data_IF_780709737072
#
_entry.id   IF_780709737072
#
_cell.length_a   1.000
_cell.length_b   1.000
_cell.length_c   1.000
_cell.angle_alpha   90.00
_cell.angle_beta   90.00
_cell.angle_gamma   90.00
#
_symmetry.space_group_name_H-M   'P 1'
#
loop_
_entity.id
_entity.type
_entity.pdbx_description
1 polymer ?
#
# COMPACT_ATOMS: atom_id res chain seq x y z
N UNK A 1 14.55 27.12 -27.60
CA UNK A 1 13.39 26.57 -26.36
C UNK A 1 12.08 25.86 -27.08
N UNK A 2 12.01 25.01 -27.62
CA UNK A 2 10.31 24.82 -28.58
C UNK A 2 9.57 23.92 -27.58
N UNK A 3 8.87 24.65 -26.41
CA UNK A 3 8.34 23.63 -25.58
C UNK A 3 6.98 22.69 -26.13
N UNK A 4 7.36 21.61 -26.08
CA UNK A 4 6.53 20.47 -26.16
C UNK A 4 5.36 20.51 -25.52
N UNK A 5 4.54 20.32 -26.47
CA UNK A 5 3.14 20.69 -25.85
C UNK A 5 2.87 19.18 -25.04
N UNK A 6 2.24 19.82 -23.84
CA UNK A 6 1.80 18.88 -22.58
C UNK A 6 0.47 18.07 -23.62
N UNK A 7 0.65 17.00 -23.55
CA UNK A 7 -0.64 15.76 -24.20
C UNK A 7 -1.84 16.66 -23.74
N UNK A 8 -3.15 16.48 -24.34
CA UNK A 8 -4.32 16.95 -24.14
C UNK A 8 -4.81 16.15 -22.90
N UNK A 9 -4.05 14.89 -22.37
CA UNK A 9 -5.19 14.40 -21.16
C UNK A 9 -3.88 14.54 -19.99
N UNK A 10 -2.99 14.46 -20.13
CA UNK A 10 -2.17 14.97 -19.10
C UNK A 10 -2.06 16.56 -18.59
N UNK A 11 -2.82 17.56 -19.64
CA UNK A 11 -2.77 18.80 -19.06
C UNK A 11 -4.37 19.18 -18.40
N UNK A 12 -5.31 18.78 -18.86
CA UNK A 12 -6.48 18.57 -18.95
C UNK A 12 -6.31 17.60 -16.59
N UNK A 13 -5.73 16.68 -16.72
CA UNK A 13 -5.41 16.13 -15.58
C UNK A 13 -4.97 16.88 -14.75
N UNK A 14 -3.95 17.77 -14.63
CA UNK A 14 -3.08 18.64 -13.63
C UNK A 14 -3.46 19.82 -13.97
N UNK A 15 -4.54 20.44 -14.61
CA UNK A 15 -5.10 21.53 -14.60
C UNK A 15 -6.16 21.38 -13.58
N UNK A 16 -7.34 20.32 -13.95
CA UNK A 16 -7.98 19.75 -12.59
C UNK A 16 -7.69 19.19 -10.82
N UNK A 17 -6.71 19.17 -10.85
CA UNK A 17 -5.86 18.81 -9.82
C UNK A 17 -5.07 19.99 -9.03
N UNK A 18 -4.47 20.98 -9.92
CA UNK A 18 -4.20 22.33 -9.71
C UNK A 18 -4.53 23.27 -8.93
N UNK A 19 -6.10 23.54 -10.09
CA UNK A 19 -7.03 24.71 -9.93
C UNK A 19 -8.39 23.95 -9.46
N UNK A 20 -8.66 23.01 -9.29
CA UNK A 20 -10.00 22.39 -9.22
C UNK A 20 -10.54 22.33 -7.70
N UNK A 21 -11.85 22.13 -7.32
CA UNK A 21 -12.26 21.53 -6.03
C UNK A 21 -11.24 20.98 -5.40
N UNK A 22 -10.99 20.94 -4.18
CA UNK A 22 -9.87 20.04 -3.56
C UNK A 22 -10.52 18.74 -3.41
N UNK A 23 -11.60 18.61 -2.22
CA UNK A 23 -12.42 17.38 -2.06
C UNK A 23 -13.29 16.80 -3.09
N UNK A 24 -13.18 17.77 -3.83
CA UNK A 24 -14.30 17.23 -5.73
C UNK A 24 -13.32 16.39 -6.24
N UNK A 25 -12.00 16.99 -6.12
CA UNK A 25 -10.75 16.20 -6.87
C UNK A 25 -9.89 15.20 -6.16
N UNK A 26 -10.36 15.25 -5.15
CA UNK A 26 -9.58 13.95 -4.22
C UNK A 26 -10.60 12.53 -4.53
N UNK A 27 -12.04 12.94 -4.42
CA UNK A 27 -12.91 11.83 -4.73
C UNK A 27 -12.75 11.51 -5.76
N UNK A 28 -12.78 12.23 -6.77
CA UNK A 28 -12.52 11.95 -8.32
C UNK A 28 -11.32 10.97 -9.02
N UNK A 29 -9.95 11.17 -7.84
CA UNK A 29 -9.18 10.30 -8.00
C UNK A 29 -9.11 9.14 -7.10
N UNK A 30 -9.38 9.75 -5.65
CA UNK A 30 -9.59 8.52 -4.56
C UNK A 30 -10.37 7.18 -4.99
N UNK A 31 -12.23 7.65 -5.66
CA UNK A 31 -13.36 6.15 -5.64
C UNK A 31 -12.51 5.03 -6.37
N UNK A 32 -12.32 5.24 -8.08
CA UNK A 32 -11.41 4.01 -8.56
C UNK A 32 -10.70 3.58 -7.77
N UNK A 33 -9.43 3.32 -6.92
CA UNK A 33 -8.86 3.26 -6.00
C UNK A 33 -9.68 2.41 -4.87
N UNK A 34 -9.94 2.87 -4.10
CA UNK A 34 -11.55 2.29 -2.99
C UNK A 34 -12.32 1.55 -3.85
N UNK A 35 -12.69 1.35 -5.58
CA UNK A 35 -13.80 0.69 -5.85
C UNK A 35 -12.60 -0.74 -5.72
N UNK A 36 -11.46 -0.17 -6.56
CA UNK A 36 -10.40 -1.80 -6.64
C UNK A 36 -9.94 -2.44 -5.56
N UNK A 37 -10.07 -1.80 -4.47
CA UNK A 37 -9.42 -2.20 -3.17
C UNK A 37 -10.55 -3.15 -2.28
N UNK A 38 -11.76 -2.74 -2.64
CA UNK A 38 -12.89 -3.89 -2.69
C UNK A 38 -13.08 -5.11 -3.18
N UNK A 39 -13.01 -4.54 -4.54
CA UNK A 39 -12.58 -6.10 -5.04
C UNK A 39 -11.61 -7.26 -4.72
N UNK A 40 -10.72 -6.54 -4.72
CA UNK A 40 -9.46 -6.78 -4.17
C UNK A 40 -9.34 -7.93 -2.97
N UNK A 41 -10.37 -7.21 -1.64
CA UNK A 41 -10.79 -8.00 -0.56
C UNK A 41 -11.64 -9.36 -1.17
N UNK A 42 -12.61 -8.85 -2.35
CA UNK A 42 -13.43 -10.03 -2.58
C UNK A 42 -13.23 -11.00 -3.36
N UNK A 43 -12.03 -11.06 -4.19
CA UNK A 43 -11.17 -11.50 -4.94
C UNK A 43 -10.62 -12.56 -3.64
N UNK A 44 -9.63 -11.97 -2.68
CA UNK A 44 -9.34 -12.80 -2.04
C UNK A 44 -10.16 -13.93 -0.81
N UNK A 45 -11.59 -13.24 -0.89
CA UNK A 45 -12.53 -14.00 0.18
C UNK A 45 -12.54 -15.49 -1.25
N UNK A 46 -12.99 -15.34 -1.90
CA UNK A 46 -13.53 -16.24 -3.46
C UNK A 46 -12.12 -17.22 -3.95
N UNK A 47 -11.08 -16.78 -3.81
CA UNK A 47 -9.86 -17.62 -4.02
C UNK A 47 -9.90 -18.43 -2.51
N UNK A 48 -9.90 -17.86 -1.31
CA UNK A 48 -9.57 -18.93 -0.14
C UNK A 48 -10.78 -19.85 -0.30
N UNK A 49 -12.12 -19.59 -0.62
CA UNK A 49 -13.34 -20.37 -0.97
C UNK A 49 -13.01 -21.63 -1.92
N UNK A 50 -12.41 -21.11 -2.90
CA UNK A 50 -11.66 -22.01 -4.04
C UNK A 50 -10.98 -23.39 -3.71
N UNK A 51 -9.82 -22.81 -3.19
CA UNK A 51 -9.20 -23.42 -2.67
C UNK A 51 -9.21 -24.62 -1.42
N UNK A 52 -10.61 -24.44 -0.69
CA UNK A 52 -10.98 -24.69 0.64
C UNK A 52 -11.76 -25.52 0.34
N UNK A 53 -12.58 -25.42 -1.05
CA UNK A 53 -13.09 -26.79 -1.67
C UNK A 53 -12.30 -27.91 -2.47
N UNK A 54 -11.22 -27.33 -2.67
CA UNK A 54 -10.33 -28.32 -3.40
C UNK A 54 -9.13 -29.31 -2.65
N UNK A 55 -9.03 -28.89 -1.46
CA UNK A 55 -8.47 -29.38 -0.18
C UNK A 55 -8.08 -28.94 1.17
N UNK A 56 -8.60 -29.50 2.09
CA UNK A 56 -8.12 -28.59 3.35
C UNK A 56 -7.32 -28.28 3.95
N UNK A 57 -6.15 -28.57 2.79
CA UNK A 57 -4.42 -28.10 2.99
C UNK A 57 -4.07 -27.10 2.12
N UNK A 58 -4.79 -26.91 1.08
CA UNK A 58 -4.86 -26.13 -0.03
C UNK A 58 -4.64 -24.88 0.26
N UNK A 59 -5.71 -24.59 1.13
CA UNK A 59 -5.56 -23.03 1.84
C UNK A 59 -4.62 -22.41 2.36
N UNK A 60 -3.47 -23.75 2.82
CA UNK A 60 -2.65 -23.31 3.51
C UNK A 60 -1.37 -23.25 2.62
N UNK A 61 -0.99 -23.49 1.37
CA UNK A 61 0.02 -23.63 0.70
C UNK A 61 -0.25 -21.86 0.16
N UNK A 62 -0.71 -21.09 -0.52
CA UNK A 62 -0.59 -19.36 -0.89
C UNK A 62 -0.11 -18.44 0.78
N UNK A 63 -0.69 -18.89 1.84
CA UNK A 63 0.04 -18.33 3.25
C UNK A 63 1.14 -19.00 3.61
N UNK A 64 1.66 -20.08 3.11
CA UNK A 64 2.99 -19.88 3.08
C UNK A 64 4.02 -19.11 1.99
N UNK A 65 3.20 -18.84 0.83
CA UNK A 65 4.27 -18.09 -0.38
C UNK A 65 4.23 -16.54 0.28
N UNK A 66 3.42 -16.25 0.49
CA UNK A 66 2.94 -14.75 1.07
C UNK A 66 4.09 -14.20 2.23
N UNK A 67 4.81 -14.31 2.65
CA UNK A 67 5.62 -13.46 3.52
C UNK A 67 6.79 -13.52 2.43
N UNK A 68 7.79 -14.58 2.00
CA UNK A 68 8.50 -14.24 1.22
C UNK A 68 8.30 -13.76 -0.01
N UNK A 69 6.76 -13.36 -0.52
CA UNK A 69 6.28 -12.54 -1.79
C UNK A 69 6.25 -11.21 -1.07
N UNK A 70 6.00 -10.80 -0.09
CA UNK A 70 5.54 -9.67 0.06
C UNK A 70 7.28 -8.85 1.20
N UNK A 71 8.31 -10.24 1.48
CA UNK A 71 9.48 -9.12 2.00
C UNK A 71 10.51 -8.32 0.23
N UNK A 72 10.32 -9.44 -0.91
CA UNK A 72 10.63 -8.73 -1.99
C UNK A 72 9.93 -8.02 -2.35
N UNK A 73 8.47 -8.03 -2.52
CA UNK A 73 7.75 -7.04 -3.25
C UNK A 73 8.02 -5.87 -2.26
N UNK A 74 8.41 -5.52 -1.64
CA UNK A 74 8.26 -4.49 -0.48
C UNK A 74 9.47 -3.30 -1.10
N UNK A 75 10.44 -3.76 -1.78
CA UNK A 75 11.21 -2.52 -2.31
C UNK A 75 10.29 -1.74 -3.92
N UNK A 76 9.62 -2.80 -4.66
CA UNK A 76 8.80 -1.95 -5.24
C UNK A 76 7.70 -1.11 -4.71
N UNK A 77 7.19 -1.38 -3.57
CA UNK A 77 6.63 -0.62 -2.85
C UNK A 77 6.85 1.10 -2.84
N UNK A 78 8.24 0.57 -2.40
CA UNK A 78 9.20 1.80 -1.86
C UNK A 78 9.48 2.90 -3.25
N UNK A 79 9.77 2.10 -3.93
CA UNK A 79 10.88 2.60 -5.55
C UNK A 79 8.99 3.02 -6.11
N UNK A 80 8.21 2.55 -6.19
CA UNK A 80 6.56 3.18 -6.31
C UNK A 80 6.78 4.09 -5.83
N UNK A 81 6.28 4.68 -4.31
CA UNK A 81 6.11 5.86 -3.75
C UNK A 81 7.26 6.93 -4.13
N UNK A 82 8.50 6.66 -4.13
CA UNK A 82 9.57 7.29 -4.53
C UNK A 82 9.25 8.33 -5.76
N UNK A 83 9.04 7.88 -6.75
CA UNK A 83 8.47 8.04 -8.33
C UNK A 83 7.12 8.65 -8.08
N UNK A 84 6.51 8.22 -7.25
CA UNK A 84 4.72 9.05 -7.01
C UNK A 84 4.87 10.08 -6.73
N UNK A 85 6.03 10.50 -6.07
CA UNK A 85 6.48 11.71 -5.97
C UNK A 85 6.98 12.63 -6.86
N UNK A 86 8.67 11.92 -7.28
CA UNK A 86 8.77 12.71 -8.76
C UNK A 86 8.43 12.63 -9.66
N UNK A 87 7.64 11.93 -10.12
CA UNK A 87 6.68 12.05 -11.58
C UNK A 87 5.60 13.34 -11.39
N UNK A 88 4.97 12.80 -10.08
CA UNK A 88 3.82 13.84 -9.50
C UNK A 88 4.32 15.59 -9.10
N UNK A 89 5.64 15.83 -9.43
CA UNK A 89 5.89 16.80 -9.12
C UNK A 89 6.69 17.70 -10.10
N UNK A 90 7.43 16.75 -11.40
CA UNK A 90 7.95 17.20 -12.75
C UNK A 90 6.46 17.40 -13.42
N UNK A 91 5.02 16.50 -13.56
CA UNK A 91 4.55 16.78 -14.30
C UNK A 91 3.64 18.35 -13.46
N UNK A 92 3.42 18.40 -12.00
CA UNK A 92 3.01 19.79 -11.75
C UNK A 92 3.89 20.82 -12.15
N UNK A 93 5.17 21.05 -12.25
CA UNK A 93 5.83 21.72 -12.40
C UNK A 93 5.92 21.99 -13.87
N UNK A 94 5.26 21.32 -14.65
CA UNK A 94 4.98 21.16 -16.80
C UNK A 94 6.15 21.13 -16.69
N UNK A 95 7.34 20.32 -16.38
CA UNK A 95 8.77 19.50 -16.92
C UNK A 95 8.60 17.97 -17.47
N UNK A 96 7.58 18.27 -18.52
CA UNK A 96 7.33 16.56 -19.22
C UNK A 96 8.45 15.92 -19.26
N UNK A 97 9.43 16.99 -20.10
CA UNK A 97 10.79 15.73 -20.38
C UNK A 97 11.51 15.39 -19.42
N UNK A 98 11.35 15.65 -18.15
CA UNK A 98 12.30 15.39 -16.98
C UNK A 98 11.28 13.99 -16.33
N UNK A 99 9.71 14.73 -16.25
CA UNK A 99 8.86 13.55 -15.67
C UNK A 99 9.50 11.82 -17.08
N UNK A 100 9.31 12.00 -18.01
CA UNK A 100 9.48 10.98 -19.17
C UNK A 100 11.01 10.62 -18.67
N UNK A 101 12.22 11.31 -18.78
CA UNK A 101 13.19 10.66 -18.35
C UNK A 101 12.97 9.93 -16.72
N UNK A 102 12.58 10.31 -15.62
CA UNK A 102 12.22 9.81 -14.84
C UNK A 102 10.99 8.77 -14.67
N UNK A 103 10.04 8.83 -15.29
CA UNK A 103 9.50 7.41 -15.27
C UNK A 103 10.02 6.34 -16.36
N UNK A 104 11.12 6.92 -17.97
CA UNK A 104 11.55 5.62 -18.07
C UNK A 104 12.75 5.09 -16.92
N UNK A 105 13.63 5.55 -16.53
CA UNK A 105 14.74 5.11 -15.23
C UNK A 105 13.85 3.84 -14.65
N UNK A 106 12.12 4.90 -13.55
CA UNK A 106 11.25 3.89 -13.01
C UNK A 106 11.15 2.79 -13.69
N UNK A 107 10.93 2.90 -14.86
CA UNK A 107 10.21 1.46 -15.74
C UNK A 107 11.49 0.61 -15.79
N UNK A 108 12.81 0.76 -16.30
CA UNK A 108 13.56 0.33 -16.34
C UNK A 108 14.05 -0.37 -15.00
N UNK A 109 14.32 0.25 -14.36
CA UNK A 109 14.66 -0.36 -12.76
C UNK A 109 13.84 -1.23 -12.44
N UNK A 110 12.38 -1.16 -12.28
CA UNK A 110 11.65 -2.35 -12.16
C UNK A 110 11.21 -3.05 -12.30
N UNK A 111 11.66 -2.89 -14.36
CA UNK A 111 11.56 -4.35 -14.50
C UNK A 111 12.49 -5.08 -14.12
N UNK A 112 14.06 -4.43 -14.00
CA UNK A 112 15.75 -5.13 -13.81
C UNK A 112 15.55 -5.90 -12.46
N UNK A 113 14.48 -5.25 -11.47
CA UNK A 113 14.49 -5.53 -10.06
C UNK A 113 13.40 -6.71 -10.23
N UNK A 114 12.38 -6.34 -10.91
CA UNK A 114 11.38 -7.51 -10.81
C UNK A 114 12.18 -9.00 -11.58
N UNK A 115 12.74 -8.85 -12.61
CA UNK A 115 13.67 -9.83 -12.84
C UNK A 115 14.81 -10.33 -11.97
N UNK A 116 15.67 -9.41 -11.42
CA UNK A 116 16.91 -9.82 -10.25
C UNK A 116 15.72 -10.68 -9.23
N UNK A 117 14.66 -10.18 -8.23
CA UNK A 117 14.20 -10.60 -7.29
C UNK A 117 13.56 -11.30 -7.49
N UNK A 118 12.69 -11.53 -8.94
CA UNK A 118 11.76 -12.65 -9.25
C UNK A 118 12.31 -13.96 -9.50
N UNK A 119 13.55 -14.21 -10.23
CA UNK A 119 15.27 -14.65 -10.78
C UNK A 119 15.70 -15.65 -8.94
N UNK A 120 15.98 -14.80 -7.94
CA UNK A 120 16.31 -14.72 -6.98
C UNK A 120 15.25 -15.77 -6.06
N UNK A 121 14.04 -15.34 -5.83
CA UNK A 121 12.65 -16.10 -5.23
C UNK A 121 12.57 -17.51 -6.39
N UNK A 122 12.62 -17.58 -7.83
CA UNK A 122 12.80 -18.82 -8.07
C UNK A 122 13.92 -19.79 -7.67
N UNK A 123 15.00 -19.32 -7.41
CA UNK A 123 16.47 -19.80 -7.34
C UNK A 123 16.27 -20.56 -5.89
N UNK A 124 15.88 -19.37 -5.00
CA UNK A 124 16.10 -19.57 -3.82
C UNK A 124 14.44 -20.34 -3.14
N UNK A 125 13.74 -20.42 -3.71
CA UNK A 125 12.26 -21.36 -3.31
C UNK A 125 12.74 -22.32 -2.31
N UNK A 126 13.70 -23.45 -2.65
CA UNK A 126 13.80 -24.46 -2.35
C UNK A 126 14.01 -24.06 -0.35
N UNK A 127 15.45 -23.41 -0.61
CA UNK A 127 15.65 -22.93 0.62
C UNK A 127 15.40 -21.94 1.78
N UNK A 128 14.41 -21.05 0.85
CA UNK A 128 13.47 -20.25 1.55
C UNK A 128 12.54 -21.10 2.43
N UNK A 129 11.48 -22.09 1.72
CA UNK A 129 10.46 -22.95 2.12
C UNK A 129 10.87 -24.39 3.04
N UNK A 130 12.55 -24.80 2.76
CA UNK A 130 12.95 -25.94 3.96
C UNK A 130 13.27 -25.42 5.04
N UNK A 131 14.46 -24.27 4.64
CA UNK A 131 14.97 -23.57 6.07
C UNK A 131 14.32 -22.68 6.93
N UNK A 132 14.01 -21.59 5.55
CA UNK A 132 13.58 -20.01 6.46
C UNK A 132 12.56 -20.23 6.91
N UNK A 133 11.07 -21.00 6.20
CA UNK A 133 9.50 -21.14 6.44
C UNK A 133 9.13 -22.26 7.32
N UNK A 134 10.16 -23.52 7.03
CA UNK A 134 10.21 -24.70 7.46
C UNK A 134 9.02 -25.03 7.32
N UNK A 135 8.45 -25.29 5.54
CA UNK A 135 7.12 -25.76 5.06
C UNK A 135 7.11 -27.43 5.49
N UNK A 136 5.92 -27.66 6.42
CA UNK A 136 5.63 -28.97 6.58
C UNK A 136 5.62 -30.01 5.10
N UNK A 137 5.93 -31.50 5.23
CA UNK A 137 6.06 -32.03 4.24
C UNK A 137 4.97 -32.51 3.34
N UNK A 138 4.27 -32.38 4.06
CA UNK A 138 2.54 -32.55 3.45
C UNK A 138 2.09 -31.75 2.73
N UNK A 139 2.83 -30.92 2.55
CA UNK A 139 2.33 -29.60 1.81
C UNK A 139 3.38 -28.50 1.22
N UNK A 140 4.90 -29.27 1.02
CA UNK A 140 6.07 -29.08 0.53
C UNK A 140 6.04 -28.94 -0.86
N UNK A 141 5.60 -30.00 -1.53
CA UNK A 141 5.92 -29.88 -2.92
C UNK A 141 4.53 -28.19 -3.44
N UNK A 142 3.57 -28.71 -2.98
CA UNK A 142 2.89 -27.72 -2.95
C UNK A 142 3.30 -26.03 -3.06
N UNK A 143 3.52 -25.97 -2.25
CA UNK A 143 4.51 -24.73 -1.93
C UNK A 143 5.27 -24.22 -2.77
N UNK A 144 6.40 -25.41 -3.01
CA UNK A 144 7.08 -25.09 -3.73
C UNK A 144 6.83 -24.85 -5.91
N UNK A 145 5.93 -25.80 -5.66
CA UNK A 145 5.77 -25.49 -7.08
C UNK A 145 4.77 -24.38 -7.62
N UNK A 146 3.80 -23.66 -6.27
CA UNK A 146 2.95 -22.69 -6.24
C UNK A 146 3.91 -21.31 -6.24
N UNK A 147 5.10 -21.66 -5.58
CA UNK A 147 6.17 -20.38 -5.64
C UNK A 147 7.05 -20.41 -6.68
N UNK A 148 7.22 -21.07 -7.35
CA UNK A 148 7.79 -21.49 -8.72
C UNK A 148 7.19 -20.16 -9.69
N UNK A 149 5.41 -20.59 -9.62
CA UNK A 149 4.42 -19.99 -10.47
C UNK A 149 4.11 -17.87 -9.95
N UNK A 150 4.43 -17.67 -8.57
CA UNK A 150 4.22 -16.63 -7.95
C UNK A 150 5.69 -15.84 -7.82
N UNK A 151 6.77 -16.44 -8.24
CA UNK A 151 8.04 -15.87 -8.87
C UNK A 151 7.90 -15.22 -10.30
N UNK A 152 7.07 -15.42 -11.32
CA UNK A 152 7.12 -15.26 -12.39
C UNK A 152 5.85 -13.68 -12.44
N UNK A 153 4.76 -13.78 -11.46
CA UNK A 153 4.28 -13.20 -10.80
C UNK A 153 4.94 -11.95 -10.59
N UNK A 154 5.56 -12.34 -9.84
CA UNK A 154 6.29 -11.30 -8.89
C UNK A 154 7.43 -10.26 -9.77
N UNK A 155 8.06 -10.71 -10.64
CA UNK A 155 8.69 -10.48 -11.73
C UNK A 155 7.67 -9.36 -12.77
N UNK A 156 5.90 -9.75 -13.13
CA UNK A 156 5.48 -8.80 -13.72
C UNK A 156 4.59 -8.05 -12.84
N UNK A 157 4.68 -7.88 -11.30
CA UNK A 157 4.33 -7.39 -10.68
C UNK A 157 4.47 -5.77 -10.80
N UNK A 158 5.94 -5.94 -10.87
CA UNK A 158 6.70 -4.71 -10.48
C UNK A 158 6.35 -3.88 -12.06
N UNK A 159 6.11 -4.21 -12.94
CA UNK A 159 5.94 -3.97 -14.23
C UNK A 159 4.51 -3.30 -14.04
N UNK A 160 3.60 -4.39 -13.99
CA UNK A 160 2.38 -3.62 -13.41
C UNK A 160 2.20 -2.73 -12.51
N UNK A 161 2.93 -2.69 -11.36
CA UNK A 161 3.43 -0.78 -10.61
C UNK A 161 3.77 -0.28 -11.28
N UNK A 162 4.96 -0.30 -12.07
CA UNK A 162 5.40 0.88 -12.49
C UNK A 162 4.47 1.52 -13.45
N UNK A 163 3.48 1.10 -14.60
CA UNK A 163 2.77 1.56 -15.06
C UNK A 163 1.71 2.19 -14.13
N UNK A 164 1.23 1.45 -13.17
CA UNK A 164 -0.42 2.08 -12.25
C UNK A 164 0.31 3.07 -11.93
N UNK A 165 1.61 3.50 -11.78
CA UNK A 165 2.20 4.83 -10.94
C UNK A 165 2.49 5.54 -11.80
N UNK A 166 2.42 5.54 -12.58
CA UNK A 166 3.04 6.47 -14.37
C UNK A 166 1.47 6.59 -13.92
N UNK A 167 0.73 5.90 -14.67
CA UNK A 167 -0.55 6.83 -14.91
C UNK A 167 -0.84 7.60 -13.78
N UNK A 168 -0.96 6.99 -12.30
CA UNK A 168 -1.78 7.45 -11.32
C UNK A 168 -0.76 9.12 -10.56
N UNK A 169 0.88 9.10 -11.25
CA UNK A 169 1.23 10.17 -11.40
C UNK A 169 0.70 11.35 -12.12
N UNK A 170 0.36 11.07 -13.26
CA UNK A 170 0.00 12.30 -14.11
C UNK A 170 -1.55 12.32 -13.57
N UNK A 171 -2.06 11.96 -12.71
CA UNK A 171 -3.72 12.19 -12.75
C UNK A 171 -4.66 11.18 -13.09
N UNK A 172 -4.30 10.01 -13.36
CA UNK A 172 -5.50 9.21 -14.10
C UNK A 172 -4.87 7.52 -13.03
N UNK A 173 -6.13 7.71 -12.47
CA UNK A 173 -6.03 6.87 -11.50
C UNK A 173 -6.89 5.91 -12.48
N UNK A 174 -8.56 6.42 -12.79
CA UNK A 174 -9.32 4.98 -13.32
C UNK A 174 -9.01 4.42 -14.33
N UNK A 175 -8.04 4.70 -15.20
CA UNK A 175 -7.37 3.45 -16.43
C UNK A 175 -7.00 2.37 -15.00
N UNK A 176 -5.87 2.52 -14.67
CA UNK A 176 -5.34 1.51 -13.98
C UNK A 176 -5.88 1.07 -12.67
N UNK A 177 -7.04 1.68 -12.32
CA UNK A 177 -7.65 0.62 -11.78
C UNK A 177 -8.88 -0.26 -12.33
N UNK A 178 -9.73 0.05 -13.29
CA UNK A 178 -10.32 -0.58 -13.80
C UNK A 178 -9.68 -2.16 -14.75
N UNK A 179 -8.17 -1.60 -15.11
CA UNK A 179 -7.66 -3.28 -15.33
C UNK A 179 -7.40 -4.34 -14.24
N UNK A 180 -7.06 -3.45 -13.31
CA UNK A 180 -6.97 -4.14 -11.92
C UNK A 180 -8.18 -5.14 -11.47
N UNK A 181 -9.56 -3.82 -11.55
CA UNK A 181 -10.47 -4.38 -11.09
C UNK A 181 -11.30 -5.60 -12.02
N UNK A 182 -11.39 -5.36 -13.25
CA UNK A 182 -11.71 -6.96 -14.28
C UNK A 182 -11.25 -7.52 -14.37
N UNK A 183 -9.32 -7.50 -14.39
CA UNK A 183 -8.56 -8.92 -13.95
C UNK A 183 -9.01 -9.33 -13.01
N UNK A 184 -9.10 -8.78 -11.61
CA UNK A 184 -9.41 -9.34 -10.30
C UNK A 184 -11.16 -10.05 -10.45
N UNK A 185 -11.92 -9.66 -11.05
CA UNK A 185 -13.52 -9.87 -11.37
C UNK A 185 -13.25 -11.42 -12.27
N UNK A 186 -12.36 -11.37 -13.42
CA UNK A 186 -12.17 -12.39 -14.41
C UNK A 186 -11.41 -13.16 -13.66
N UNK A 187 -10.65 -13.30 -12.78
CA UNK A 187 -9.61 -14.18 -11.91
C UNK A 187 -11.07 -15.07 -11.28
N UNK A 188 -11.94 -14.43 -10.28
CA UNK A 188 -13.25 -15.00 -9.35
C UNK A 188 -13.35 -16.39 -9.95
N UNK A 189 -13.47 -16.74 -11.65
CA UNK A 189 -14.49 -16.90 -12.53
C UNK A 189 -13.35 -18.05 -13.18
N UNK A 190 -11.85 -17.47 -13.45
CA UNK A 190 -11.13 -18.44 -13.76
C UNK A 190 -10.36 -19.73 -13.01
N UNK A 191 -10.85 -18.85 -11.53
CA UNK A 191 -10.04 -19.49 -10.30
C UNK A 191 -10.58 -21.23 -10.28
N UNK A 192 -11.55 -21.34 -10.54
CA UNK A 192 -12.09 -23.00 -10.51
C UNK A 192 -12.33 -23.80 -11.49
N UNK A 193 -11.78 -22.54 -12.67
CA UNK A 193 -11.69 -23.57 -13.97
C UNK A 193 -9.77 -24.24 -13.72
N UNK A 194 -9.03 -23.45 -13.40
CA UNK A 194 -7.81 -24.29 -13.46
C UNK A 194 -7.35 -25.01 -12.20
N UNK A 195 -7.92 -24.79 -11.14
CA UNK A 195 -7.89 -25.47 -9.59
C UNK A 195 -8.59 -26.57 -9.88
N UNK A 196 -9.87 -26.86 -10.71
CA UNK A 196 -10.23 -28.30 -10.80
C UNK A 196 -10.45 -28.88 -11.90
N UNK A 197 -10.05 -28.25 -13.02
CA UNK A 197 -10.05 -28.82 -14.07
C UNK A 197 -11.04 -28.82 -14.79
N UNK A 198 -12.36 -27.66 -14.93
CA UNK A 198 -13.54 -27.97 -15.71
C UNK A 198 -13.05 -27.32 -17.01
N UNK A 199 -13.78 -28.49 -17.84
CA UNK A 199 -13.71 -28.01 -19.39
C UNK A 199 -12.69 -28.36 -19.90
N UNK A 200 -11.93 -27.71 -21.35
CA UNK A 200 -10.75 -27.59 -21.77
C UNK A 200 -9.45 -27.58 -20.57
N UNK A 201 -9.68 -26.83 -19.25
CA UNK A 201 -8.79 -26.72 -18.83
C UNK A 201 -7.89 -27.74 -17.76
N UNK A 202 -6.85 -28.17 -18.04
CA UNK A 202 -5.93 -28.70 -16.52
C UNK A 202 -6.37 -28.63 -15.59
N UNK A 203 -6.01 -29.79 -14.47
CA UNK A 203 -6.72 -29.66 -13.22
C UNK A 203 -5.13 -29.59 -12.69
N UNK A 204 -5.16 -28.55 -12.06
CA UNK A 204 -3.88 -27.74 -11.51
C UNK A 204 -3.88 -27.65 -10.05
N UNK A 205 -4.74 -27.70 -9.32
CA UNK A 205 -4.89 -27.54 -8.19
C UNK A 205 -4.45 -26.01 -7.22
N UNK A 206 -3.99 -26.19 -6.73
CA UNK A 206 -3.66 -24.91 -5.74
C UNK A 206 -2.82 -23.92 -6.90
N UNK A 207 -1.68 -24.49 -7.67
CA UNK A 207 -0.67 -24.11 -8.73
C UNK A 207 -1.76 -23.09 -9.77
N UNK A 208 -3.02 -23.69 -10.17
CA UNK A 208 -4.14 -23.21 -10.70
C UNK A 208 -4.18 -21.57 -10.22
N UNK A 209 -4.65 -21.61 -8.90
CA UNK A 209 -4.47 -20.30 -8.53
C UNK A 209 -3.27 -18.98 -8.65
N UNK A 210 -2.27 -19.63 -8.62
CA UNK A 210 -1.02 -19.12 -9.32
C UNK A 210 -0.84 -18.66 -10.50
N UNK A 211 -1.59 -19.29 -11.12
CA UNK A 211 -1.58 -19.53 -12.92
C UNK A 211 -2.76 -18.79 -13.29
N UNK A 212 -3.66 -18.44 -12.99
CA UNK A 212 -4.81 -17.10 -12.86
C UNK A 212 -3.83 -15.60 -12.41
N UNK A 213 -3.10 -15.70 -11.48
CA UNK A 213 -2.78 -14.72 -10.86
C UNK A 213 -1.34 -14.11 -11.78
N UNK A 214 -1.07 -15.22 -12.79
CA UNK A 214 -0.06 -15.08 -13.62
C UNK A 214 -0.53 -14.25 -15.24
N UNK A 215 -1.43 -14.94 -15.98
CA UNK A 215 -2.38 -14.62 -16.63
C UNK A 215 -2.98 -13.04 -16.74
N UNK A 216 -3.64 -13.06 -15.71
CA UNK A 216 -3.37 -11.21 -14.97
C UNK A 216 -2.65 -10.21 -15.00
N UNK A 217 -1.64 -10.89 -14.76
CA UNK A 217 -0.43 -9.97 -14.81
C UNK A 217 -0.03 -9.58 -16.13
N UNK A 218 0.05 -11.05 -16.86
CA UNK A 218 0.43 -10.58 -18.46
C UNK A 218 -0.46 -9.61 -19.13
N UNK A 219 -1.94 -10.31 -18.82
CA UNK A 219 -2.96 -8.78 -19.19
C UNK A 219 -2.89 -7.61 -18.82
N UNK A 220 -2.55 -7.40 -17.38
CA UNK A 220 -2.20 -5.88 -16.84
C UNK A 220 -1.11 -5.35 -17.64
N UNK A 221 -0.01 -6.10 -17.84
CA UNK A 221 1.30 -5.16 -18.37
C UNK A 221 1.04 -4.97 -19.90
N UNK A 222 0.34 -5.84 -20.86
CA UNK A 222 -0.33 -5.44 -21.84
C UNK A 222 -1.24 -4.46 -22.20
N UNK A 223 -2.18 -4.34 -21.70
CA UNK A 223 -3.09 -3.17 -21.57
C UNK A 223 -2.50 -2.08 -20.86
N UNK A 224 -2.11 -2.22 -19.63
CA UNK A 224 -1.28 -0.73 -19.51
C UNK A 224 -0.40 -0.34 -20.45
N UNK A 225 0.39 -0.90 -20.86
CA UNK A 225 1.45 -0.99 -21.52
C UNK A 225 0.89 -0.31 -23.30
N UNK A 226 0.15 -0.50 -23.62
CA UNK A 226 -1.25 -0.22 -24.61
C UNK A 226 -2.05 1.31 -23.96
N UNK A 227 -2.16 1.78 -22.93
CA UNK A 227 -3.03 2.53 -22.47
C UNK A 227 -1.98 3.45 -22.37
N UNK A 228 -0.79 3.61 -21.85
CA UNK A 228 0.36 4.48 -21.83
C UNK A 228 0.75 4.67 -22.89
N UNK A 229 0.96 4.13 -23.67
CA UNK A 229 1.46 4.34 -24.97
C UNK A 229 0.74 5.48 -25.90
N UNK A 230 -1.07 5.08 -25.85
CA UNK A 230 -1.90 5.48 -26.51
C UNK A 230 -2.32 7.19 -25.94
N UNK A 231 -2.28 6.86 -24.55
CA UNK A 231 -2.60 8.44 -23.95
C UNK A 231 -1.39 9.57 -23.71
N UNK A 232 -0.48 8.77 -23.40
CA UNK A 232 1.00 9.81 -22.93
C UNK A 232 1.97 9.68 -24.09
N UNK A 233 1.78 10.28 -25.16
CA UNK A 233 2.43 10.54 -26.18
C UNK A 233 3.96 10.96 -25.87
N UNK A 234 3.54 12.03 -25.23
CA UNK A 234 4.73 13.03 -25.05
C UNK A 234 5.57 11.98 -23.80
N UNK A 235 4.88 11.27 -22.63
CA UNK A 235 5.42 10.98 -22.18
C UNK A 235 5.93 9.41 -22.04
N UNK A 236 7.30 9.32 -23.47
CA UNK A 236 7.99 8.34 -23.11
C UNK A 236 8.52 7.64 -22.52
N UNK A 237 8.06 6.18 -22.14
CA UNK A 237 8.03 5.40 -21.17
C UNK A 237 9.24 3.94 -21.87
N UNK A 238 10.21 4.55 -21.92
CA UNK A 238 11.33 3.44 -22.64
C UNK A 238 12.26 3.00 -21.79
N UNK A 239 12.96 1.72 -22.38
CA UNK A 239 14.29 1.42 -21.30
C UNK A 239 15.62 2.43 -21.49
N UNK A 240 15.83 2.61 -20.65
CA UNK A 240 17.05 3.75 -20.78
C UNK A 240 18.37 2.87 -19.62
N UNK A 241 19.00 3.29 -20.44
CA UNK A 241 20.71 2.81 -19.57
C UNK A 241 21.21 4.53 -18.42
N UNK A 242 20.45 5.05 -18.61
CA UNK A 242 20.93 6.83 -18.38
C UNK A 242 20.13 6.39 -16.76
N UNK A 243 20.64 5.87 -15.69
CA UNK A 243 20.49 5.72 -14.13
C UNK A 243 21.37 6.69 -13.44
N UNK A 244 21.43 7.75 -13.27
CA UNK A 244 22.06 8.78 -12.66
C UNK A 244 22.31 8.30 -11.07
N UNK A 245 23.50 8.47 -10.62
CA UNK A 245 23.76 8.00 -9.19
C UNK A 245 22.86 9.13 -8.33
N UNK A 246 23.04 10.27 -8.87
CA UNK A 246 21.77 11.24 -8.19
C UNK A 246 20.39 10.82 -8.18
N UNK A 247 19.94 10.16 -9.25
CA UNK A 247 17.79 9.23 -8.83
C UNK A 247 18.34 8.21 -7.83
N UNK A 248 19.31 7.64 -8.23
CA UNK A 248 19.37 6.29 -7.01
C UNK A 248 19.45 7.01 -5.55
N UNK A 249 20.45 7.90 -5.11
CA UNK A 249 20.37 8.67 -3.94
C UNK A 249 18.95 9.33 -3.31
N UNK A 250 18.50 9.58 -4.24
CA UNK A 250 16.81 10.13 -4.17
C UNK A 250 15.90 9.11 -3.95
N UNK A 251 16.35 8.16 -4.42
CA UNK A 251 15.14 7.21 -4.57
C UNK A 251 15.36 6.07 -3.24
N UNK A 252 16.37 6.22 -2.44
CA UNK A 252 16.77 5.59 -1.66
C UNK A 252 16.17 6.69 -0.39
N UNK A 253 16.56 7.74 -0.48
CA UNK A 253 16.17 8.90 0.53
C UNK A 253 14.87 8.66 1.07
N UNK A 254 13.88 9.02 -0.48
CA UNK A 254 12.45 8.78 -0.09
C UNK A 254 11.74 7.03 0.33
N UNK A 255 12.35 6.35 -0.20
CA UNK A 255 11.91 4.67 -0.39
C UNK A 255 12.54 4.12 1.05
N UNK A 256 13.76 4.60 1.22
CA UNK A 256 14.38 3.45 2.42
C UNK A 256 13.51 3.72 3.94
N UNK A 257 12.78 4.73 4.12
CA UNK A 257 11.88 5.33 5.42
C UNK A 257 11.01 4.44 5.16
N UNK A 258 10.46 4.29 4.00
CA UNK A 258 8.95 3.08 3.37
C UNK A 258 9.12 1.80 3.64
N UNK A 259 10.22 1.13 3.19
CA UNK A 259 10.92 0.14 3.72
C UNK A 259 11.19 -0.28 5.28
N UNK A 260 11.63 0.95 5.70
CA UNK A 260 12.01 0.29 7.63
C UNK A 260 10.41 0.26 8.31
N UNK A 261 9.57 1.37 7.64
CA UNK A 261 8.19 1.19 8.15
C UNK A 261 7.19 -0.05 7.99
N UNK A 262 7.08 -0.82 6.66
CA UNK A 262 6.78 -1.71 6.22
C UNK A 262 7.10 -2.94 7.24
N UNK A 263 8.60 -3.31 7.12
CA UNK A 263 9.48 -4.35 7.77
C UNK A 263 8.93 -3.69 9.19
N UNK A 264 9.02 -2.89 9.87
CA UNK A 264 8.01 -2.84 11.35
C UNK A 264 7.41 -2.60 11.94
N UNK A 265 6.23 -2.60 10.86
CA UNK A 265 4.90 -2.52 11.01
C UNK A 265 4.58 -4.60 11.15
N UNK A 266 5.59 -5.28 10.22
CA UNK A 266 5.34 -6.85 10.24
C UNK A 266 5.73 -7.34 11.91
N UNK A 267 7.17 -6.95 11.99
CA UNK A 267 7.50 -7.40 13.65
C UNK A 267 6.80 -6.84 14.44
N UNK A 268 6.44 -5.76 14.52
CA UNK A 268 5.89 -5.19 15.69
C UNK A 268 4.38 -5.63 15.69
N UNK A 269 3.58 -6.09 14.65
CA UNK A 269 2.59 -6.63 14.88
C UNK A 269 2.54 -7.91 15.40
N UNK A 270 4.27 -9.29 15.39
CA UNK A 270 4.00 -10.27 15.87
C UNK A 270 4.08 -10.09 17.58
N UNK A 271 4.73 -9.56 17.92
CA UNK A 271 5.33 -9.19 18.96
C UNK A 271 4.20 -8.78 20.10
N UNK A 272 2.93 -8.02 19.15
CA UNK A 272 1.81 -7.35 19.82
C UNK A 272 0.53 -9.15 20.19
N UNK A 273 0.99 -9.57 18.84
CA UNK A 273 -0.12 -10.89 19.12
C UNK A 273 0.68 -11.91 20.04
N UNK A 274 2.30 -11.83 20.42
CA UNK A 274 2.19 -12.50 21.45
C UNK A 274 2.17 -11.71 22.62
N UNK A 275 2.25 -10.84 22.60
CA UNK A 275 1.84 -10.02 23.91
C UNK A 275 0.09 -10.86 24.54
N UNK A 276 -0.54 -10.65 23.38
CA UNK A 276 -1.75 -10.70 23.68
C UNK A 276 -2.38 -12.37 23.81
N UNK A 277 -1.61 -13.06 23.30
CA UNK A 277 -1.63 -14.47 23.69
C UNK A 277 -1.25 -14.99 25.40
N UNK A 278 -0.62 -13.97 25.60
CA UNK A 278 -0.18 -14.39 27.08
C UNK A 278 -1.45 -14.68 27.92
N UNK A 279 -2.34 -13.75 27.56
CA UNK A 279 -3.82 -13.44 28.39
C UNK A 279 -4.65 -14.29 27.79
N UNK A 280 -4.28 -15.50 27.05
CA UNK A 280 -4.89 -16.66 26.80
C UNK A 280 -6.11 -16.41 25.40
N UNK A 281 -6.94 -17.53 25.03
CA UNK A 281 -7.90 -17.89 24.02
C UNK A 281 -8.59 -16.57 23.69
N UNK A 282 -9.22 -16.34 24.76
CA UNK A 282 -9.90 -15.48 24.74
C UNK A 282 -9.56 -13.92 24.51
N UNK A 283 -8.56 -13.23 24.68
CA UNK A 283 -7.53 -12.08 24.49
C UNK A 283 -7.59 -12.02 23.17
N UNK A 284 -6.87 -13.34 22.63
CA UNK A 284 -6.59 -13.51 21.14
C UNK A 284 -7.71 -13.59 19.87
N UNK A 285 -8.84 -14.18 20.56
CA UNK A 285 -10.17 -14.17 19.59
C UNK A 285 -10.77 -12.75 19.50
N UNK A 286 -10.81 -12.22 20.85
CA UNK A 286 -11.27 -10.82 20.70
C UNK A 286 -10.61 -10.00 19.60
N UNK A 287 -9.08 -10.01 19.72
CA UNK A 287 -8.02 -9.62 19.04
C UNK A 287 -7.85 -9.38 17.28
N UNK A 288 -8.64 -10.82 16.66
CA UNK A 288 -8.84 -11.23 15.56
C UNK A 288 -10.18 -10.51 15.36
N UNK A 289 -10.93 -10.80 16.13
CA UNK A 289 -12.52 -9.67 15.11
C UNK A 289 -12.41 -8.59 15.29
N UNK A 290 -11.19 -7.84 16.32
CA UNK A 290 -11.40 -6.47 16.32
C UNK A 290 -10.65 -5.95 15.24
N UNK A 291 -9.47 -6.67 14.36
CA UNK A 291 -8.83 -6.25 13.13
C UNK A 291 -9.56 -6.58 12.23
N UNK A 292 -10.06 -7.31 11.84
CA UNK A 292 -11.78 -7.27 10.82
C UNK A 292 -12.17 -6.49 10.42
N UNK A 293 -12.91 -5.16 11.64
CA UNK A 293 -12.91 -4.20 11.42
C UNK A 293 -12.02 -3.00 11.26
N UNK A 294 -10.78 -2.88 11.46
CA UNK A 294 -9.47 -2.45 11.28
C UNK A 294 -9.33 -2.29 9.72
N UNK A 295 -9.41 -3.60 9.28
CA UNK A 295 -8.52 -3.90 7.93
C UNK A 295 -9.86 -3.28 6.56
N UNK A 296 -11.21 -3.44 7.13
CA UNK A 296 -12.49 -3.00 6.17
C UNK A 296 -11.90 -1.28 6.29
N UNK A 297 -11.75 -0.35 7.45
CA UNK A 297 -11.65 0.54 7.25
C UNK A 297 -10.32 1.42 6.26
N UNK A 298 -8.89 0.29 7.06
CA UNK A 298 -8.00 0.35 6.25
C UNK A 298 -8.06 0.57 4.55
N UNK A 299 -8.33 -0.55 4.21
CA UNK A 299 -8.56 -0.86 3.04
C UNK A 299 -9.24 0.54 1.82
N UNK A 300 -10.95 1.18 2.49
CA UNK A 300 -11.55 2.60 2.46
C UNK A 300 -10.35 3.45 2.31
N UNK A 301 -9.24 3.72 3.53
CA UNK A 301 -8.46 4.72 3.99
C UNK A 301 -7.54 4.69 2.76
N UNK A 302 -6.93 3.61 2.29
CA UNK A 302 -5.78 3.66 1.26
C UNK A 302 -6.41 4.77 0.04
N UNK A 303 -7.05 3.79 -0.48
CA UNK A 303 -7.69 4.84 -1.99
C UNK A 303 -7.99 6.37 -1.64
N UNK A 304 -8.20 6.48 -1.00
CA UNK A 304 -8.36 8.41 -0.85
C UNK A 304 -6.98 8.71 -0.61
N UNK A 305 -6.56 7.86 0.41
CA UNK A 305 -4.92 8.68 0.89
C UNK A 305 -4.02 8.92 -0.25
N UNK A 306 -3.99 7.88 -1.32
CA UNK A 306 -3.25 7.85 -2.47
C UNK A 306 -3.93 8.76 -3.10
N UNK A 307 -4.72 9.51 -3.39
CA UNK A 307 -5.01 10.56 -4.19
C UNK A 307 -4.95 11.64 -3.37
N UNK A 308 -5.07 11.78 -2.58
CA UNK A 308 -3.91 12.73 -1.56
C UNK A 308 -2.44 13.22 -2.19
N UNK A 309 -1.54 12.04 -1.65
CA UNK A 309 -0.31 12.21 -1.94
C UNK A 309 -0.16 12.59 -3.75
N UNK A 310 -1.01 12.24 -4.99
CA UNK A 310 -0.82 12.49 -6.09
C UNK A 310 -1.06 14.02 -6.15
N UNK A 311 -2.05 14.59 -5.66
CA UNK A 311 -2.31 16.49 -4.98
C UNK A 311 -1.45 16.85 -4.75
N UNK A 312 -0.90 16.52 -3.48
CA UNK A 312 0.06 17.00 -3.22
C UNK A 312 1.62 17.31 -4.25
N UNK A 313 1.87 16.26 -4.42
CA UNK A 313 2.70 15.97 -5.59
C UNK A 313 3.04 16.68 -6.57
N UNK A 314 1.98 17.18 -7.26
CA UNK A 314 1.67 18.06 -8.30
C UNK A 314 1.20 19.46 -7.70
N UNK A 315 0.72 19.39 -6.64
CA UNK A 315 0.32 21.04 -6.41
C UNK A 315 2.26 21.70 -5.94
N UNK A 316 3.41 20.83 -5.04
CA UNK A 316 4.23 21.30 -4.88
C UNK A 316 5.20 21.51 -5.61
N UNK A 317 5.16 20.40 -7.32
CA UNK A 317 5.97 20.85 -8.56
C UNK A 317 5.77 22.05 -9.07
N UNK A 318 3.89 22.53 -8.85
CA UNK A 318 3.50 23.49 -9.40
C UNK A 318 3.75 24.88 -8.25
N UNK A 319 4.77 24.71 -7.66
CA UNK A 319 4.56 25.94 -6.61
C UNK A 319 4.08 26.65 -5.64
N UNK A 320 2.88 25.90 -5.54
CA UNK A 320 1.56 25.75 -4.66
C UNK A 320 1.91 25.58 -3.74
N UNK A 321 2.54 25.81 -2.06
CA UNK A 321 2.73 24.98 -1.19
C UNK A 321 1.80 25.02 0.13
N UNK A 322 0.93 26.57 -0.71
CA UNK A 322 -0.38 26.80 0.14
C UNK A 322 -1.41 25.90 0.39
N UNK A 323 -1.80 25.48 -1.66
CA UNK A 323 -3.03 24.99 -1.61
C UNK A 323 -1.89 22.90 -1.39
N UNK A 324 -0.80 22.88 -1.32
CA UNK A 324 -0.99 21.44 -1.30
C UNK A 324 -0.88 21.00 0.65
N UNK A 325 -0.64 22.20 1.06
CA UNK A 325 -0.83 22.29 2.44
C UNK A 325 -2.59 22.43 3.27
N UNK A 326 -3.35 23.25 2.33
CA UNK A 326 -4.95 22.92 2.12
C UNK A 326 -5.10 21.22 2.16
N UNK A 327 -4.67 21.01 0.75
CA UNK A 327 -5.11 19.78 -0.02
C UNK A 327 -5.22 18.76 1.55
N UNK A 328 -3.48 18.27 2.49
CA UNK A 328 -3.85 17.66 3.70
C UNK A 328 -4.06 17.99 4.38
N UNK A 329 -4.90 19.28 5.31
CA UNK A 329 -5.81 19.51 5.67
C UNK A 329 -7.18 19.05 5.75
N UNK A 330 -7.43 19.32 4.61
CA UNK A 330 -8.80 19.18 3.89
C UNK A 330 -9.11 17.39 4.07
N UNK A 331 -8.17 16.65 3.49
CA UNK A 331 -7.82 15.40 3.61
C UNK A 331 -7.91 14.65 5.02
N UNK A 332 -7.15 15.23 5.66
CA UNK A 332 -7.23 14.92 6.87
C UNK A 332 -8.79 14.95 7.57
N UNK A 333 -9.45 15.97 7.63
CA UNK A 333 -10.54 16.58 7.74
C UNK A 333 -11.73 15.27 7.22
N UNK A 334 -11.74 15.16 5.66
CA UNK A 334 -12.59 14.24 5.22
C UNK A 334 -12.13 13.12 5.87
N UNK A 335 -11.04 12.14 5.72
CA UNK A 335 -10.71 11.01 6.61
C UNK A 335 -11.12 10.61 7.97
N UNK A 336 -10.52 12.02 8.79
CA UNK A 336 -11.50 12.04 10.29
C UNK A 336 -12.82 11.52 10.50
N UNK A 337 -13.45 12.47 9.48
CA UNK A 337 -14.95 12.50 9.50
C UNK A 337 -15.71 11.39 9.11
N UNK A 338 -14.76 10.78 7.81
CA UNK A 338 -15.31 9.56 7.13
C UNK A 338 -15.32 8.16 8.33
N UNK A 339 -13.89 7.80 9.29
CA UNK A 339 -13.46 7.31 10.24
C UNK A 339 -14.24 6.67 11.49
N UNK A 340 -14.51 8.19 11.61
CA UNK A 340 -15.50 8.82 12.61
C UNK A 340 -16.79 8.13 12.64
N UNK A 341 -17.52 8.16 11.54
CA UNK A 341 -18.63 8.25 10.93
C UNK A 341 -19.08 6.56 10.86
N UNK A 342 -17.82 5.89 10.52
CA UNK A 342 -17.76 4.68 10.86
C UNK A 342 -17.60 3.77 11.44
N UNK A 343 -16.67 4.88 12.64
CA UNK A 343 -16.72 4.18 14.19
C UNK A 343 -17.78 4.51 15.37
N UNK A 344 -18.34 5.78 14.64
CA UNK A 344 -19.17 5.71 15.46
C UNK A 344 -20.59 4.56 15.38
N UNK A 345 -20.96 4.20 13.82
CA UNK A 345 -21.93 3.47 13.55
C UNK A 345 -21.36 1.71 13.78
N UNK A 346 -20.25 1.59 13.82
CA UNK A 346 -19.77 0.16 14.35
C UNK A 346 -20.09 -0.08 16.16
N UNK A 347 -20.23 1.56 16.68
CA UNK A 347 -20.07 1.15 17.63
C UNK A 347 -21.42 1.31 18.29
N UNK A 348 -22.43 1.79 17.14
CA UNK A 348 -24.19 1.39 17.61
C UNK A 348 -24.24 -0.06 17.43
N UNK A 349 -23.71 -0.72 16.37
CA UNK A 349 -23.77 -2.28 15.99
C UNK A 349 -23.14 -3.12 16.54
N UNK A 350 -22.31 -2.60 17.38
CA UNK A 350 -20.65 -3.46 17.97
C UNK A 350 -21.72 -4.57 18.37
N UNK A 351 -22.91 -4.44 19.47
CA UNK A 351 -23.31 -6.25 19.67
C UNK A 351 -23.71 -7.23 18.80
N UNK A 352 -24.33 -6.54 17.59
CA UNK A 352 -24.75 -7.29 16.13
C UNK A 352 -23.55 -7.72 15.42
N UNK A 353 -22.07 -7.06 15.55
CA UNK A 353 -21.16 -7.40 14.99
C UNK A 353 -20.49 -8.32 15.29
N UNK A 354 -20.52 -8.14 16.65
CA UNK A 354 -19.68 -9.33 17.33
C UNK A 354 -20.28 -10.55 17.84
N UNK A 355 -21.81 -10.76 17.86
CA UNK A 355 -22.65 -12.04 18.12
C UNK A 355 -22.77 -12.62 16.88
N UNK A 356 -22.18 -12.18 15.72
CA UNK A 356 -22.58 -12.47 14.28
C UNK A 356 -21.05 -13.96 14.83
N UNK A 357 -20.28 -13.10 15.12
CA UNK A 357 -18.80 -13.92 14.68
C UNK A 357 -18.75 -14.80 16.22
N UNK A 358 -19.29 -14.67 17.84
CA UNK A 358 -18.77 -14.87 18.78
C UNK A 358 -20.07 -15.64 19.37
N UNK A 359 -20.17 -16.55 19.78
CA UNK A 359 -21.47 -17.15 21.17
C UNK A 359 -20.71 -17.32 22.69
N UNK A 360 -19.33 -17.69 22.79
CA UNK A 360 -19.01 -17.47 24.20
C UNK A 360 -19.22 -16.17 24.81
N UNK A 361 -19.72 -15.91 25.97
CA UNK A 361 -20.01 -14.84 26.83
C UNK A 361 -18.38 -13.86 26.99
N UNK A 362 -17.30 -14.95 27.54
CA UNK A 362 -15.86 -14.05 27.99
C UNK A 362 -15.94 -13.04 26.44
N UNK A 363 -15.82 -14.42 25.20
CA UNK A 363 -15.08 -13.82 24.42
C UNK A 363 -15.59 -12.38 23.93
N UNK A 364 -16.97 -12.29 24.02
CA UNK A 364 -17.80 -11.27 23.32
C UNK A 364 -17.24 -10.07 24.20
N UNK A 365 -17.39 -10.00 26.04
CA UNK A 365 -17.24 -8.76 26.73
C UNK A 365 -16.45 -8.44 26.43
N UNK A 366 -14.85 -9.23 26.49
CA UNK A 366 -12.93 -8.72 25.25
C UNK A 366 -13.80 -8.20 24.84
N UNK A 367 -14.05 -8.84 23.67
CA UNK A 367 -14.06 -8.01 22.12
C UNK A 367 -14.93 -6.72 22.29
N UNK A 368 -15.92 -6.75 22.99
CA UNK A 368 -16.46 -5.64 23.28
C UNK A 368 -15.63 -4.37 23.90
N UNK A 369 -14.89 -4.57 24.62
CA UNK A 369 -14.30 -3.95 25.61
C UNK A 369 -13.01 -3.67 24.50
N UNK A 370 -12.56 -4.64 23.61
CA UNK A 370 -11.77 -4.15 22.90
C UNK A 370 -12.20 -3.16 21.78
N UNK A 371 -13.35 -2.74 21.24
CA UNK A 371 -14.16 -2.42 20.52
C UNK A 371 -14.19 -0.61 20.04
N UNK A 372 -14.61 -0.66 21.99
CA UNK A 372 -14.90 0.37 22.80
C UNK A 372 -14.08 1.50 23.09
N UNK A 373 -12.66 0.71 23.00
CA UNK A 373 -11.68 1.65 23.33
C UNK A 373 -10.98 1.77 22.29
N UNK A 374 -11.02 0.83 21.16
CA UNK A 374 -10.09 1.05 19.78
C UNK A 374 -10.98 1.88 19.00
N UNK A 375 -12.17 2.26 18.89
CA UNK A 375 -13.41 2.55 17.66
C UNK A 375 -12.77 3.95 17.58
N UNK A 376 -12.48 4.35 18.74
CA UNK A 376 -12.66 6.36 18.67
C UNK A 376 -11.27 6.57 18.58
N UNK A 377 -10.05 5.83 18.51
CA UNK A 377 -8.94 6.07 17.76
C UNK A 377 -8.50 5.94 16.49
N UNK A 378 -9.64 5.15 15.97
CA UNK A 378 -9.36 5.27 14.27
C UNK A 378 -9.61 6.56 13.56
N UNK A 379 -9.99 7.59 14.08
CA UNK A 379 -10.47 8.84 13.08
C UNK A 379 -8.34 8.79 13.60
N UNK A 380 -7.69 9.53 14.53
CA UNK A 380 -6.70 9.39 14.76
C UNK A 380 -5.40 8.73 13.70
N UNK A 381 -6.19 7.09 13.93
CA UNK A 381 -5.12 6.49 12.99
C UNK A 381 -4.88 7.10 11.56
N UNK A 382 -6.55 7.35 10.90
CA UNK A 382 -6.62 8.14 10.18
C UNK A 382 -5.54 9.25 9.18
N UNK A 383 -5.46 10.45 10.16
CA UNK A 383 -4.77 11.21 9.96
C UNK A 383 -3.21 10.84 9.77
N UNK A 384 -2.65 10.08 10.39
CA UNK A 384 -1.28 9.43 10.81
C UNK A 384 -1.39 8.36 8.96
N UNK A 385 -2.12 7.86 8.86
CA UNK A 385 -2.56 7.77 7.35
C UNK A 385 -2.05 8.73 5.90
N UNK A 386 -3.34 9.61 6.33
CA UNK A 386 -2.62 10.71 5.24
C UNK A 386 -1.47 11.48 5.67
N UNK A 387 -0.66 11.50 6.75
CA UNK A 387 0.99 11.93 6.51
C UNK A 387 1.44 11.15 6.38
N UNK A 388 1.55 10.13 6.05
CA UNK A 388 2.80 9.07 5.35
C UNK A 388 2.17 9.33 3.83
N UNK A 389 0.73 9.16 3.86
CA UNK A 389 0.70 9.33 2.06
C UNK A 389 0.92 10.84 1.36
N UNK A 390 0.96 11.80 1.90
CA UNK A 390 1.58 13.19 2.08
C UNK A 390 3.15 12.90 1.37
N UNK A 391 3.39 12.46 2.78
CA UNK A 391 4.83 12.52 2.78
C UNK A 391 5.56 11.67 1.46
N UNK A 392 5.09 10.71 1.10
CA UNK A 392 4.98 9.65 -0.38
C UNK A 392 4.66 10.84 -1.50
N UNK A 393 3.98 12.02 -1.27
CA UNK A 393 3.56 13.07 -2.48
C UNK A 393 4.41 14.15 -2.59
N UNK A 394 4.91 14.39 -1.12
CA UNK A 394 5.98 15.49 -1.26
C UNK A 394 7.60 15.34 -1.04
N UNK A 395 8.05 13.52 -1.06
CA UNK A 395 8.96 12.96 -0.89
C UNK A 395 9.68 13.49 0.46
N UNK A 396 8.93 13.92 1.30
CA UNK A 396 9.84 14.01 2.79
C UNK A 396 9.12 12.83 3.61
N UNK A 397 9.35 11.28 3.38
CA UNK A 397 8.63 10.13 3.76
C UNK A 397 9.63 9.95 5.43
N UNK A 398 10.50 10.82 5.87
CA UNK A 398 11.41 10.67 7.14
C UNK A 398 10.45 10.46 8.14
N UNK A 399 9.76 12.03 8.34
CA UNK A 399 9.23 12.71 9.29
C UNK A 399 7.70 11.69 9.63
N UNK A 400 6.82 11.10 8.54
CA UNK A 400 5.61 9.93 9.05
C UNK A 400 6.10 8.82 8.96
N UNK A 401 6.91 8.37 8.84
CA UNK A 401 7.57 6.77 8.65
C UNK A 401 8.02 7.19 10.56
N UNK A 402 8.75 8.01 11.30
CA UNK A 402 9.15 8.00 12.44
C UNK A 402 8.33 7.93 13.67
N UNK A 403 7.34 9.09 13.20
CA UNK A 403 6.20 8.50 13.87
C UNK A 403 4.93 7.73 13.86
N UNK A 404 5.51 6.81 12.82
CA UNK A 404 4.74 5.76 12.63
C UNK A 404 5.25 4.66 13.22
N UNK A 405 6.78 4.73 13.17
CA UNK A 405 7.92 3.86 14.10
C UNK A 405 7.33 4.13 15.52
N UNK A 406 7.35 5.24 16.20
CA UNK A 406 6.75 5.81 17.71
C UNK A 406 5.90 5.20 18.23
N UNK A 407 4.71 5.01 17.19
CA UNK A 407 3.56 4.58 17.55
C UNK A 407 3.52 3.34 17.59
N UNK A 408 4.07 2.15 16.45
CA UNK A 408 4.47 0.55 16.97
C UNK A 408 5.11 0.24 17.75
N UNK A 409 6.25 0.54 18.18
CA UNK A 409 7.22 0.01 19.01
C UNK A 409 7.44 0.57 20.38
N UNK A 410 7.32 2.25 20.55
CA UNK A 410 6.79 2.95 21.93
C UNK A 410 5.30 2.70 22.10
N UNK A 411 4.38 2.93 21.58
CA UNK A 411 2.83 2.53 21.67
C UNK A 411 2.14 0.92 22.25
N UNK A 412 2.03 0.37 21.14
CA UNK A 412 1.95 -0.61 20.98
C UNK A 412 2.35 -1.60 21.59
N UNK A 413 3.81 -1.78 21.35
CA UNK A 413 5.08 -2.93 22.12
C UNK A 413 5.34 -2.32 23.20
N UNK A 414 5.96 -1.12 23.56
CA UNK A 414 6.36 -1.10 24.70
C UNK A 414 5.41 -0.38 25.78
N UNK A 415 4.44 0.14 25.45
CA UNK A 415 3.79 0.76 26.36
C UNK A 415 2.32 -0.40 26.84
N UNK A 416 2.02 -1.19 26.05
CA UNK A 416 1.55 -2.50 25.66
C UNK A 416 2.00 -3.34 27.07
N UNK A 417 3.46 -3.74 27.05
CA UNK A 417 3.95 -4.62 27.93
C UNK A 417 3.86 -3.52 29.27
N UNK A 418 4.25 -2.56 29.67
CA UNK A 418 4.14 -1.84 30.44
C UNK A 418 2.48 -1.87 31.06
N UNK A 419 1.59 -1.27 30.73
CA UNK A 419 0.35 -1.60 31.27
C UNK A 419 -0.29 -2.99 31.36
N UNK A 420 -0.01 -4.01 30.62
CA UNK A 420 -0.47 -5.14 30.40
C UNK A 420 -0.01 -5.95 31.50
N UNK A 421 1.38 -5.81 31.87
CA UNK A 421 2.48 -7.29 32.48
C UNK A 421 2.77 -6.31 33.74
N UNK A 422 3.23 -4.97 33.55
CA UNK A 422 3.72 -4.55 34.97
C UNK A 422 3.43 -3.40 35.73
N UNK A 423 1.91 -3.03 35.37
CA UNK A 423 0.35 -2.08 35.83
C UNK A 423 -0.76 -3.32 35.85
N UNK A 424 -0.43 -4.66 35.54
CA UNK A 424 -1.25 -5.61 36.17
C UNK A 424 -2.97 -4.98 35.04
N UNK A 425 -3.01 -4.25 34.06
CA UNK A 425 -4.31 -3.94 33.70
C UNK A 425 -4.90 -5.00 32.71
N UNK A 426 -3.67 -6.20 32.15
CA UNK A 426 -4.39 -7.57 31.58
C UNK A 426 -4.84 -6.60 30.42
N UNK A 427 -5.28 -7.74 29.26
CA UNK A 427 -5.33 -7.29 27.66
C UNK A 427 -6.13 -5.79 27.64
N UNK A 428 -6.83 -5.51 28.24
CA UNK A 428 -7.37 -3.67 28.45
C UNK A 428 -6.24 -2.85 28.25
N UNK A 429 -4.99 -3.17 28.87
CA UNK A 429 -3.70 -2.50 29.10
C UNK A 429 -3.14 -2.24 27.46
N UNK A 430 -3.50 -3.17 26.97
CA UNK A 430 -2.75 -3.70 25.66
C UNK A 430 -3.99 -2.32 24.81
N UNK A 431 -5.04 -2.63 24.62
CA UNK A 431 -6.10 -2.00 24.11
C UNK A 431 -5.92 -0.34 24.03
N UNK A 432 -5.62 -0.20 25.22
CA UNK A 432 -5.57 1.47 25.91
C UNK A 432 -4.14 1.71 25.33
N UNK A 433 -2.98 1.11 25.21
CA UNK A 433 -1.76 1.28 24.72
C UNK A 433 -1.82 1.57 23.06
N UNK A 434 -2.80 0.63 22.60
CA UNK A 434 -2.58 0.65 20.95
C UNK A 434 -3.93 2.01 20.55
N UNK A 435 -4.83 2.17 21.49
CA UNK A 435 -5.87 3.25 21.37
C UNK A 435 -4.85 4.73 21.01
N UNK A 436 -4.55 4.74 22.96
CA UNK A 436 -3.35 5.73 22.88
C UNK A 436 -2.18 5.99 21.89
N UNK A 437 -1.34 5.21 20.73
CA UNK A 437 -0.69 5.13 20.10
C UNK A 437 -1.76 5.53 18.83
N UNK A 438 -2.83 4.86 18.81
CA UNK A 438 -3.43 6.69 16.92
C UNK A 438 -3.80 7.57 17.38
N UNK A 439 -3.93 8.08 18.93
CA UNK A 439 -4.31 9.09 19.34
C UNK A 439 -3.21 9.90 19.16
N UNK A 440 -2.30 9.54 19.87
CA UNK A 440 -0.42 10.18 19.73
C UNK A 440 0.05 10.59 18.58
N UNK A 441 0.24 9.71 18.02
CA UNK A 441 0.58 9.73 16.32
C UNK A 441 -0.15 10.12 15.12
N UNK A 442 -1.66 10.93 15.58
CA UNK A 442 -2.37 11.13 15.18
C UNK A 442 -2.15 12.81 15.03
N UNK A 443 -2.42 12.93 16.63
CA UNK A 443 -1.82 14.50 16.84
C UNK A 443 -0.74 15.05 16.04
N UNK A 444 0.65 14.23 16.31
CA UNK A 444 1.62 14.06 16.19
C UNK A 444 1.56 14.82 14.24
N UNK A 445 1.12 13.68 13.83
CA UNK A 445 0.81 13.63 12.35
C UNK A 445 0.23 14.73 12.27
N UNK A 446 -1.01 15.56 12.36
CA UNK A 446 -1.88 16.37 12.05
C UNK A 446 -0.67 17.77 12.15
N UNK A 447 -0.07 18.03 13.47
CA UNK A 447 0.91 18.85 14.05
C UNK A 447 2.16 19.20 12.95
N UNK A 448 2.88 18.34 12.30
CA UNK A 448 3.44 18.06 11.19
C UNK A 448 3.17 18.45 10.05
N UNK A 449 2.05 18.13 9.22
CA UNK A 449 0.95 18.35 8.46
C UNK A 449 0.58 19.86 8.22
N UNK A 450 0.16 20.29 10.14
CA UNK A 450 -0.34 21.81 9.79
C UNK A 450 1.57 22.88 9.88
N UNK A 451 2.06 22.59 10.57
CA UNK A 451 3.81 23.40 10.84
C UNK A 451 4.57 22.85 10.30
N UNK A 452 5.27 21.07 9.90
CA UNK A 452 6.16 20.95 8.95
C UNK A 452 6.51 21.54 7.84
N UNK A 453 8.07 21.18 7.91
CA UNK A 453 8.49 22.09 6.45
C UNK A 453 8.50 21.21 5.48
N UNK A 454 7.59 20.05 4.86
CA UNK A 454 7.64 19.38 3.73
C UNK A 454 7.33 20.33 2.60
N UNK A 455 6.36 21.46 2.82
CA UNK A 455 6.01 21.90 1.57
C UNK A 455 6.75 22.46 0.53
N UNK A 456 8.31 21.93 0.44
CA UNK A 456 9.31 22.40 -0.55
C UNK A 456 9.03 21.47 -1.48
N UNK A 457 9.55 21.41 -3.01
CA UNK A 457 9.39 20.23 -3.61
C UNK A 457 10.56 19.77 -3.73
N UNK A 458 11.03 18.33 -3.81
CA UNK A 458 12.42 17.80 -4.00
C UNK A 458 12.75 17.96 -5.23
N UNK A 459 12.17 18.33 -6.11
CA UNK A 459 12.45 18.39 -7.87
C UNK A 459 13.02 19.10 -8.10
N UNK A 460 14.37 19.37 -8.26
CA UNK A 460 15.36 21.11 -8.69
C UNK A 460 16.35 21.01 -7.75
N UNK A 461 16.85 20.60 -6.74
CA UNK A 461 18.15 20.19 -5.87
C UNK A 461 19.61 20.32 -6.64
N UNK A 462 18.99 19.57 -8.17
CA UNK A 462 20.36 19.95 -9.20
C UNK A 462 20.61 21.07 -9.57
N UNK A 463 19.60 22.27 -9.43
CA UNK A 463 20.00 23.36 -10.06
C UNK A 463 21.09 24.53 -8.85
N UNK A 464 20.37 23.99 -7.22
CA UNK A 464 20.98 24.35 -6.15
C UNK A 464 22.58 24.32 -5.95
N UNK A 465 22.70 22.84 -6.43
CA UNK A 465 23.76 22.17 -6.05
C UNK A 465 25.04 22.69 -7.06
N UNK A 466 24.86 22.44 -8.56
CA UNK A 466 25.65 23.24 -9.59
C UNK A 466 26.21 24.60 -9.63
N UNK A 467 24.65 25.61 -9.14
CA UNK A 467 25.20 26.34 -9.18
C UNK A 467 25.61 27.13 -7.99
N UNK A 468 25.64 26.51 -7.15
CA UNK A 468 26.70 26.53 -5.38
C UNK A 468 27.92 26.30 -6.34
N UNK A 469 28.42 25.40 -6.65
CA UNK A 469 29.55 24.93 -7.23
C UNK A 469 30.50 25.98 -8.13
N UNK A 470 29.38 26.60 -9.00
CA UNK A 470 29.60 27.43 -10.37
C UNK A 470 30.09 28.52 -9.77
N UNK A 471 29.31 29.20 -8.38
CA UNK A 471 29.42 30.08 -8.05
C UNK A 471 30.76 30.03 -6.98
N UNK A 472 31.33 29.06 -7.10
CA UNK A 472 32.69 28.84 -6.42
C UNK A 472 34.25 28.66 -6.98
N UNK A 473 33.86 28.29 -8.32
CA UNK A 473 34.78 28.84 -9.56
C UNK A 473 34.66 30.22 -9.39
#
# INVERSE_FOLDING_TARGET
>A
MVGVSMGFSARKYRERIVKGPIVRTMLWLGLPLIVVQLIQISYNVADAFWLSMYSDVALAVPRQAWPPFLFFSAISMALSSSNLALISQYIGAKEIDRASEVASKFFTVSVVMGLLFGGTYLVLRPLIFTYVVKVPVEIYDQVVAFAGVVALVMTLSYVVTAYSTILQSIGDTKRPALVNAFYLLVNIVLDPLFIFGIGPFPKLGVVGAAVTDLIGNVFSVVTLALIVKKILPDLKVCFTKNIGLDWIVLNLKIGLPILVLVLSNSTAKMLQLRLINIFGVVAATAYSLGFIAMDLSDATLRGLSRATAIMVGQNLGAKLSKRAREIALKASILIFTATLIGAFTLYIFRDLFISIFIQELAIYVEAKTFLEVLLWSLPFFGIMLIALFVGRGSGHTLPPTLIGIARLWGFWVGLGYLLAIFMGYGSTGIWIAMALGNVVSGLIALAWLKYGNWTHPVIGMRKTRIQALKNKR
#
